data_IF_614446858687
#
_entry.id   IF_614446858687
#
_cell.length_a   1.000
_cell.length_b   1.000
_cell.length_c   1.000
_cell.angle_alpha   90.00
_cell.angle_beta   90.00
_cell.angle_gamma   90.00
#
_symmetry.space_group_name_H-M   'P 1'
#
loop_
_entity.id
_entity.type
_entity.pdbx_description
1 polymer ?
#
# COMPACT_ATOMS: atom_id res chain seq x y z
N UNK A 1 -16.41 7.78 -21.16
CA UNK A 1 -16.46 6.49 -20.06
C UNK A 1 -16.11 6.98 -19.03
N UNK A 2 -16.69 6.10 -17.96
CA UNK A 2 -16.63 6.03 -16.50
C UNK A 2 -15.38 5.60 -15.92
N UNK A 3 -14.76 6.30 -14.97
CA UNK A 3 -13.45 6.30 -14.95
C UNK A 3 -13.12 5.13 -14.21
N UNK A 4 -12.05 4.39 -14.39
CA UNK A 4 -11.74 3.54 -13.64
C UNK A 4 -10.51 4.02 -12.20
N UNK A 5 -10.59 3.65 -11.00
CA UNK A 5 -9.69 4.13 -10.40
C UNK A 5 -9.07 2.22 -10.18
N UNK A 6 -7.60 2.70 -9.72
CA UNK A 6 -7.09 1.38 -9.06
C UNK A 6 -6.43 1.71 -7.99
N UNK A 7 -6.79 1.16 -6.64
CA UNK A 7 -5.96 1.67 -5.76
C UNK A 7 -5.28 0.00 -5.22
N UNK A 8 -3.74 0.31 -4.92
CA UNK A 8 -3.09 -1.24 -4.55
C UNK A 8 -2.59 -0.44 -3.35
N UNK A 9 -2.45 -1.40 -2.72
CA UNK A 9 -1.85 -1.63 -1.47
C UNK A 9 -0.30 -1.82 -1.85
N UNK A 10 0.67 -1.78 -1.03
CA UNK A 10 1.96 -1.66 -1.32
C UNK A 10 2.99 -3.16 -0.65
N UNK A 11 3.19 -2.84 0.21
CA UNK A 11 3.43 -4.27 0.92
C UNK A 11 3.17 -5.58 0.68
N UNK A 12 3.58 -6.85 0.62
CA UNK A 12 2.96 -7.93 -0.26
C UNK A 12 2.04 -8.29 -1.37
N UNK A 13 1.95 -6.49 -1.87
CA UNK A 13 0.84 -6.62 -3.07
C UNK A 13 1.70 -6.11 -4.49
N UNK A 14 2.49 -5.17 -4.30
CA UNK A 14 2.86 -4.33 -5.55
C UNK A 14 4.48 -5.04 -5.56
N UNK A 15 5.15 -4.94 -4.31
CA UNK A 15 6.30 -5.85 -3.74
C UNK A 15 5.95 -7.33 -3.53
N UNK A 16 7.06 -8.09 -3.52
CA UNK A 16 7.15 -9.48 -2.85
C UNK A 16 7.62 -9.65 -1.29
N UNK A 17 7.33 -8.68 -0.69
CA UNK A 17 8.05 -8.42 0.76
C UNK A 17 7.39 -7.38 1.76
N UNK A 18 7.90 -7.11 2.40
CA UNK A 18 7.47 -6.19 3.54
C UNK A 18 8.70 -5.08 3.53
N UNK A 19 8.46 -3.67 3.07
CA UNK A 19 9.85 -2.46 3.20
C UNK A 19 9.88 -2.24 4.08
N UNK A 20 9.56 -2.24 5.65
CA UNK A 20 9.75 -2.26 6.71
C UNK A 20 10.80 -3.16 7.49
N UNK A 21 10.35 -4.86 6.88
CA UNK A 21 10.93 -5.96 7.86
C UNK A 21 12.76 -5.63 6.34
N UNK A 22 12.76 -4.87 5.10
CA UNK A 22 13.64 -5.60 4.35
C UNK A 22 14.88 -4.44 5.00
N UNK A 23 14.35 -2.97 5.87
CA UNK A 23 15.11 -2.20 6.17
C UNK A 23 15.87 -2.63 7.57
N UNK A 24 14.28 -3.17 8.24
CA UNK A 24 14.97 -3.81 9.60
C UNK A 24 16.00 -4.96 9.49
N UNK A 25 16.02 -5.91 8.87
CA UNK A 25 16.90 -7.00 8.49
C UNK A 25 17.90 -6.39 7.75
N UNK A 26 18.57 -5.96 6.47
CA UNK A 26 19.51 -5.81 6.03
C UNK A 26 20.37 -4.68 6.64
N UNK A 27 19.73 -3.75 7.42
CA UNK A 27 20.38 -2.62 8.30
C UNK A 27 20.62 -3.03 9.71
N UNK A 28 20.43 -4.05 9.98
CA UNK A 28 21.07 -4.74 11.58
C UNK A 28 20.24 -4.18 12.47
N UNK A 29 18.94 -4.05 12.54
CA UNK A 29 18.26 -3.17 13.45
C UNK A 29 17.15 -4.58 14.01
N UNK A 30 17.31 -5.46 13.70
CA UNK A 30 16.51 -6.69 14.42
C UNK A 30 16.43 -6.70 15.53
N UNK A 31 17.42 -6.44 16.56
CA UNK A 31 17.57 -6.64 17.59
C UNK A 31 16.74 -5.39 18.56
N UNK A 32 17.17 -4.42 18.21
CA UNK A 32 16.42 -3.22 18.53
C UNK A 32 15.04 -3.30 18.15
N UNK A 33 14.71 -3.19 17.30
CA UNK A 33 13.02 -4.01 16.54
C UNK A 33 12.36 -4.93 17.98
N UNK A 34 13.01 -5.94 17.90
CA UNK A 34 12.56 -6.68 18.98
C UNK A 34 12.54 -6.23 20.56
N UNK A 35 13.14 -5.46 21.52
CA UNK A 35 13.36 -4.80 21.99
C UNK A 35 12.28 -3.84 22.26
N UNK A 36 11.87 -2.83 20.99
CA UNK A 36 11.22 -1.89 21.45
C UNK A 36 9.55 -2.00 20.56
N UNK A 37 9.45 -3.21 19.97
CA UNK A 37 7.94 -3.62 19.30
C UNK A 37 6.64 -3.99 20.24
N UNK A 38 7.04 -4.56 21.51
CA UNK A 38 5.81 -4.51 22.10
C UNK A 38 5.79 -3.36 23.26
N UNK A 39 6.60 -2.06 22.81
CA UNK A 39 5.74 -0.30 23.71
C UNK A 39 5.85 0.23 23.14
N UNK A 40 6.19 0.47 21.58
CA UNK A 40 5.71 1.20 20.67
C UNK A 40 4.43 1.24 19.56
N UNK A 41 4.17 1.42 19.13
CA UNK A 41 3.24 1.77 18.18
C UNK A 41 4.30 1.49 16.40
N UNK A 42 3.44 0.84 16.08
CA UNK A 42 4.36 0.29 14.39
C UNK A 42 4.83 1.77 14.16
N UNK A 43 4.15 3.09 13.98
CA UNK A 43 4.68 4.11 12.92
C UNK A 43 5.56 4.70 14.13
N UNK A 44 5.67 5.06 15.33
CA UNK A 44 6.58 5.55 16.65
C UNK A 44 7.57 4.41 16.76
N UNK A 45 7.77 3.32 16.18
CA UNK A 45 8.86 2.26 16.25
C UNK A 45 9.73 2.42 15.10
N UNK A 46 8.74 2.58 13.70
CA UNK A 46 9.75 2.72 12.71
C UNK A 46 10.25 4.26 12.58
N UNK A 47 10.05 5.46 12.96
CA UNK A 47 10.76 6.44 12.91
C UNK A 47 11.95 6.55 13.80
N UNK A 48 11.28 5.52 15.09
CA UNK A 48 12.92 5.78 16.23
C UNK A 48 13.46 4.87 15.50
N UNK A 49 13.76 3.86 15.11
CA UNK A 49 14.63 2.86 13.86
C UNK A 49 15.40 3.93 12.77
N UNK A 50 14.55 4.79 12.09
CA UNK A 50 14.94 5.17 11.00
C UNK A 50 16.33 6.56 12.06
N UNK A 51 15.80 7.13 12.74
CA UNK A 51 16.55 7.99 13.52
C UNK A 51 17.97 7.11 14.38
N UNK A 52 17.86 5.63 14.75
CA UNK A 52 19.08 5.08 15.29
C UNK A 52 19.82 4.88 13.72
N UNK A 53 19.74 4.20 12.62
CA UNK A 53 20.22 4.09 11.52
C UNK A 53 21.03 5.43 11.76
N UNK A 54 20.89 6.56 11.58
CA UNK A 54 21.42 7.80 11.48
C UNK A 54 22.07 8.30 12.73
N UNK A 55 21.74 8.01 13.59
CA UNK A 55 22.84 7.75 14.84
C UNK A 55 24.02 7.07 14.38
N UNK A 56 23.77 5.94 13.91
CA UNK A 56 24.77 5.05 13.78
C UNK A 56 25.42 5.34 12.26
N UNK A 57 25.73 6.87 12.06
CA UNK A 57 26.21 7.27 10.42
C UNK A 57 25.77 6.49 9.31
N UNK A 58 24.60 6.10 9.18
CA UNK A 58 23.82 5.56 7.65
C UNK A 58 23.40 6.97 7.20
N UNK A 59 23.16 6.92 6.20
CA UNK A 59 23.11 8.13 5.11
C UNK A 59 21.35 7.52 4.45
N UNK A 60 20.42 8.64 4.49
CA UNK A 60 19.51 8.29 3.60
C UNK A 60 19.52 7.41 2.65
N UNK A 61 20.52 7.84 2.22
CA UNK A 61 21.15 7.07 0.23
C UNK A 61 21.50 5.81 0.75
N UNK A 62 22.24 5.82 1.86
CA UNK A 62 22.17 4.20 2.58
C UNK A 62 20.63 3.12 2.49
N UNK A 63 19.89 3.94 3.07
CA UNK A 63 18.60 3.63 3.26
C UNK A 63 17.86 3.07 1.74
N UNK A 64 18.21 4.09 1.28
CA UNK A 64 17.75 3.55 -0.08
C UNK A 64 18.10 2.77 -1.24
N UNK A 65 19.58 2.75 -1.53
CA UNK A 65 20.64 1.64 -1.35
C UNK A 65 19.90 0.23 -1.40
N UNK A 66 19.64 -0.38 -0.20
CA UNK A 66 18.91 -0.78 1.19
C UNK A 66 17.41 -1.61 0.19
N UNK A 67 16.28 -0.21 -0.15
CA UNK A 67 15.25 -0.18 -1.11
C UNK A 67 15.27 -0.84 -2.05
N UNK A 68 16.36 -0.60 -2.95
CA UNK A 68 16.21 -1.14 -4.21
C UNK A 68 16.39 -2.52 -4.20
N UNK A 69 16.90 -3.22 -3.13
CA UNK A 69 16.55 -4.92 -2.59
C UNK A 69 15.00 -5.09 -2.90
N UNK A 70 14.27 -4.29 -2.53
CA UNK A 70 12.65 -5.11 -2.67
C UNK A 70 12.64 -5.38 -3.93
N UNK A 71 12.02 -6.97 -4.08
CA UNK A 71 11.73 -7.66 -4.74
C UNK A 71 10.03 -7.24 -5.68
N UNK A 72 9.92 -6.88 -6.88
CA UNK A 72 8.82 -6.79 -7.57
C UNK A 72 8.42 -7.43 -8.99
N UNK A 73 7.59 -7.80 -9.22
CA UNK A 73 7.77 -9.09 -10.10
C UNK A 73 7.34 -8.14 -11.32
N UNK A 74 7.96 -8.80 -12.73
CA UNK A 74 8.16 -8.37 -13.47
C UNK A 74 6.64 -8.03 -14.27
N UNK A 75 5.80 -8.90 -13.92
CA UNK A 75 4.06 -8.94 -14.47
C UNK A 75 3.43 -8.04 -13.91
N UNK A 76 4.05 -7.34 -12.23
CA UNK A 76 2.96 -6.42 -11.95
C UNK A 76 3.95 -5.23 -12.22
N UNK A 77 4.94 -5.37 -12.76
CA UNK A 77 5.32 -3.67 -13.46
C UNK A 77 4.03 -3.74 -14.70
N UNK A 78 4.45 -5.11 -15.49
CA UNK A 78 3.29 -5.08 -16.91
C UNK A 78 1.98 -4.63 -16.39
N UNK A 79 1.29 -4.86 -15.39
CA UNK A 79 0.33 -4.75 -15.06
C UNK A 79 0.02 -3.28 -14.89
N UNK A 80 0.79 -2.41 -13.70
CA UNK A 80 0.66 -1.20 -13.90
C UNK A 80 1.00 -0.20 -14.71
N UNK A 81 1.90 -0.99 -15.57
CA UNK A 81 2.17 0.20 -16.95
C UNK A 81 0.52 0.14 -18.18
N UNK A 82 0.44 -1.01 -18.19
CA UNK A 82 -0.83 -1.59 -19.39
C UNK A 82 -2.21 -0.63 -18.44
N UNK A 83 -2.21 -0.72 -17.47
CA UNK A 83 -3.47 -0.25 -16.59
C UNK A 83 -2.98 1.48 -16.88
N UNK A 84 -1.98 2.01 -16.70
CA UNK A 84 -2.00 3.57 -16.63
C UNK A 84 -2.20 3.96 -18.11
N UNK A 85 -1.22 3.21 -18.90
CA UNK A 85 -1.15 3.64 -20.83
C UNK A 85 -3.10 3.43 -20.89
N UNK A 86 -3.95 2.73 -20.28
CA UNK A 86 -5.35 2.07 -20.80
C UNK A 86 -6.42 3.62 -19.60
N UNK A 87 -5.27 4.48 -19.77
CA UNK A 87 -5.98 5.83 -18.90
C UNK A 87 -6.74 5.85 -17.37
N UNK A 88 -6.54 4.83 -16.68
CA UNK A 88 -7.31 4.53 -15.39
C UNK A 88 -6.03 5.46 -14.49
N UNK A 89 -6.74 5.93 -13.54
CA UNK A 89 -6.32 6.27 -12.25
C UNK A 89 -5.53 5.36 -11.68
N UNK A 90 -4.40 5.59 -11.19
CA UNK A 90 -3.60 4.44 -10.66
C UNK A 90 -3.79 5.06 -8.98
N UNK A 91 -3.84 4.51 -8.01
CA UNK A 91 -3.51 5.13 -6.51
C UNK A 91 -2.62 3.99 -5.65
N UNK A 92 -2.05 4.64 -4.42
CA UNK A 92 -1.39 3.61 -3.54
C UNK A 92 -2.26 4.02 -2.58
N UNK A 93 -2.95 3.09 -1.62
CA UNK A 93 -3.39 3.45 -0.42
C UNK A 93 -2.08 2.39 0.63
N UNK A 94 -1.59 2.52 1.26
CA UNK A 94 -0.36 2.08 1.85
C UNK A 94 -0.21 2.50 3.54
N UNK A 95 0.25 1.48 4.56
CA UNK A 95 0.44 1.83 5.91
C UNK A 95 2.18 1.87 5.96
N UNK A 96 2.94 1.64 5.02
CA UNK A 96 4.23 1.96 4.45
C UNK A 96 4.49 3.24 5.17
N UNK A 97 6.14 4.02 4.28
CA UNK A 97 6.02 5.29 4.30
C UNK A 97 6.26 5.88 3.37
N UNK A 98 6.43 7.19 3.09
CA UNK A 98 6.24 7.84 1.77
C UNK A 98 7.38 7.41 1.24
N UNK A 99 9.03 7.68 1.87
CA UNK A 99 10.34 7.78 1.38
C UNK A 99 10.30 6.43 0.83
N UNK A 100 9.88 5.17 1.44
CA UNK A 100 9.97 3.97 1.07
C UNK A 100 9.28 3.38 -0.45
N UNK A 101 8.15 3.76 -0.12
CA UNK A 101 7.39 3.61 -1.73
C UNK A 101 8.05 4.11 -2.78
N UNK A 102 7.76 5.68 -2.55
CA UNK A 102 8.73 6.36 -3.40
C UNK A 102 9.85 5.83 -4.12
N UNK A 103 10.84 5.63 -3.29
CA UNK A 103 12.54 5.08 -3.56
C UNK A 103 12.11 3.64 -4.58
N UNK A 104 11.13 2.89 -3.58
CA UNK A 104 11.46 1.46 -4.48
C UNK A 104 10.46 1.55 -6.21
N UNK A 105 9.16 2.46 -6.03
CA UNK A 105 8.68 2.49 -7.40
C UNK A 105 9.57 3.56 -8.22
N UNK A 106 10.71 4.34 -8.28
CA UNK A 106 11.39 4.84 -8.29
C UNK A 106 12.33 4.02 -9.18
N UNK A 107 13.36 3.18 -8.57
CA UNK A 107 14.16 2.17 -8.81
C UNK A 107 13.87 1.56 -9.75
N UNK A 108 12.51 0.67 -9.86
CA UNK A 108 11.23 -0.02 -10.68
C UNK A 108 10.78 0.76 -12.23
N UNK A 109 11.44 2.31 -12.34
CA UNK A 109 10.89 2.98 -13.20
C UNK A 109 8.88 3.27 -13.55
N UNK A 110 8.15 2.78 -12.27
CA UNK A 110 6.78 3.04 -12.14
C UNK A 110 6.49 4.21 -11.36
N UNK A 111 6.94 4.64 -10.17
CA UNK A 111 6.42 5.96 -9.94
C UNK A 111 5.69 6.97 -10.66
N UNK A 112 6.20 7.21 -11.55
CA UNK A 112 4.94 8.23 -12.83
C UNK A 112 3.76 7.78 -12.96
N UNK A 113 3.53 6.34 -13.00
CA UNK A 113 2.27 5.94 -13.16
C UNK A 113 1.11 6.22 -12.33
N UNK A 114 1.84 6.58 -11.44
CA UNK A 114 0.72 6.66 -9.70
C UNK A 114 0.38 7.99 -9.68
N UNK A 115 -1.22 8.52 -9.70
CA UNK A 115 -1.14 9.93 -9.57
C UNK A 115 -1.58 10.20 -8.16
N UNK A 116 -1.71 9.75 -6.94
CA UNK A 116 -1.59 9.88 -5.81
C UNK A 116 -1.04 8.57 -4.97
N UNK A 117 0.09 9.07 -3.84
CA UNK A 117 0.35 7.95 -3.44
C UNK A 117 -0.22 8.24 -1.34
N UNK A 118 -1.20 7.85 -1.07
CA UNK A 118 -1.97 8.33 0.21
C UNK A 118 -0.99 6.90 1.27
N UNK A 119 -0.16 7.62 2.22
CA UNK A 119 0.67 6.85 3.18
C UNK A 119 0.90 7.60 4.20
N UNK A 120 1.70 7.13 5.48
CA UNK A 120 2.47 7.58 6.46
C UNK A 120 3.69 8.24 5.71
N UNK A 121 3.68 9.95 5.89
CA UNK A 121 4.57 10.93 5.48
C UNK A 121 5.54 10.93 6.13
N UNK A 122 6.79 10.95 5.16
CA UNK A 122 8.15 11.20 5.92
C UNK A 122 8.59 12.48 5.47
N UNK A 123 9.64 13.02 6.33
CA UNK A 123 10.05 14.32 5.96
C UNK A 123 11.78 14.23 6.39
N UNK A 124 12.39 15.14 6.37
CA UNK A 124 13.81 15.34 6.93
C UNK A 124 13.97 16.78 8.20
N UNK A 125 14.11 15.76 9.36
CA UNK A 125 13.96 16.94 10.45
C UNK A 125 15.16 18.12 10.22
N UNK A 126 15.18 18.80 10.87
CA UNK A 126 16.50 19.83 11.44
C UNK A 126 17.84 19.74 11.68
N UNK A 127 17.77 18.30 11.39
CA UNK A 127 19.16 17.51 11.55
C UNK A 127 19.52 16.86 10.94
N UNK A 128 19.04 16.98 9.58
CA UNK A 128 19.21 16.29 8.22
C UNK A 128 18.62 14.46 8.82
N UNK A 129 17.55 14.41 9.51
CA UNK A 129 17.65 12.89 9.73
C UNK A 129 16.29 12.26 9.11
N UNK A 130 15.53 11.62 8.36
CA UNK A 130 14.39 10.79 8.36
C UNK A 130 13.32 10.97 9.65
N UNK A 131 12.62 11.34 9.06
CA UNK A 131 11.33 10.90 10.32
C UNK A 131 9.93 10.77 9.18
N UNK A 132 9.30 9.49 9.83
CA UNK A 132 8.04 9.29 10.05
C UNK A 132 7.31 9.72 10.62
N UNK A 133 5.77 10.11 9.92
CA UNK A 133 4.81 10.60 10.88
C UNK A 133 3.55 9.88 10.71
N UNK A 134 2.38 9.47 11.63
CA UNK A 134 1.33 8.92 10.92
C UNK A 134 0.20 9.69 10.20
N UNK A 135 -0.24 8.88 9.16
CA UNK A 135 -1.09 9.71 8.00
C UNK A 135 -2.48 10.36 8.78
N UNK A 136 -2.83 10.18 9.93
CA UNK A 136 -3.72 10.65 10.99
C UNK A 136 -3.72 10.64 11.78
N UNK A 137 -3.75 12.18 11.87
CA UNK A 137 -3.30 13.32 12.88
C UNK A 137 -3.76 11.88 14.41
N UNK A 138 -2.57 11.44 15.30
CA UNK A 138 -2.79 10.89 16.82
C UNK A 138 -4.26 11.88 17.40
N UNK A 139 -4.17 13.09 17.09
CA UNK A 139 -4.77 14.18 18.17
C UNK A 139 -6.46 14.41 17.80
N UNK A 140 -6.33 13.20 16.95
CA UNK A 140 -7.83 13.32 15.84
C UNK A 140 -8.26 11.98 15.58
N UNK A 141 -8.49 11.07 16.28
CA UNK A 141 -8.47 9.74 15.80
C UNK A 141 -9.55 9.44 14.96
N UNK A 142 -9.30 8.40 14.09
CA UNK A 142 -9.98 8.80 12.67
C UNK A 142 -11.85 7.87 13.53
N UNK A 143 -11.85 7.34 14.74
CA UNK A 143 -13.19 6.63 14.83
C UNK A 143 -13.20 5.05 14.11
N UNK A 144 -12.43 4.70 13.58
CA UNK A 144 -12.45 2.85 13.10
C UNK A 144 -11.65 2.19 13.58
N UNK A 145 -12.64 1.29 14.08
CA UNK A 145 -12.45 -0.28 14.97
C UNK A 145 -11.82 -1.23 14.44
N UNK A 146 -11.61 -0.98 12.90
CA UNK A 146 -10.93 -1.99 12.08
C UNK A 146 -9.43 -1.97 11.71
N UNK A 147 -9.11 -0.70 11.53
CA UNK A 147 -7.75 0.58 11.52
C UNK A 147 -6.86 0.29 12.41
N UNK A 148 -5.32 0.45 12.22
CA UNK A 148 -4.37 0.86 13.16
C UNK A 148 -5.07 2.54 13.37
N UNK A 149 -4.22 2.95 14.65
CA UNK A 149 -4.88 4.39 14.91
C UNK A 149 -3.93 5.50 13.44
N UNK A 150 -3.08 5.05 13.04
CA UNK A 150 -2.10 6.14 12.54
C UNK A 150 -2.96 5.87 10.24
N UNK A 151 -3.55 4.92 10.43
CA UNK A 151 -3.96 4.60 9.33
C UNK A 151 -5.49 4.45 8.33
N UNK A 152 -6.28 4.95 8.65
CA UNK A 152 -7.39 4.09 8.03
C UNK A 152 -7.78 4.21 6.61
N UNK A 153 -7.64 3.46 5.98
CA UNK A 153 -7.22 3.23 4.40
C UNK A 153 -8.91 3.78 3.39
N UNK A 154 -10.03 2.72 4.50
CA UNK A 154 -11.02 2.76 4.46
C UNK A 154 -11.94 4.40 4.15
N UNK A 155 -11.10 5.34 5.08
CA UNK A 155 -11.95 6.36 5.02
C UNK A 155 -11.39 6.92 3.90
N UNK A 156 -9.91 7.10 3.34
CA UNK A 156 -9.56 6.77 2.19
C UNK A 156 -9.72 6.73 0.92
N UNK A 157 -10.41 6.07 1.06
CA UNK A 157 -11.25 5.48 -0.30
C UNK A 157 -12.37 6.21 -0.04
N UNK A 158 -13.29 6.14 0.80
CA UNK A 158 -14.39 7.26 0.58
C UNK A 158 -14.13 9.13 0.26
N UNK A 159 -13.30 9.06 0.88
CA UNK A 159 -12.25 10.78 0.18
C UNK A 159 -12.04 10.64 -1.39
N UNK A 160 -11.63 9.71 -1.56
CA UNK A 160 -11.13 9.42 -3.54
C UNK A 160 -12.37 9.34 -4.02
N UNK A 161 -13.50 8.77 -3.83
CA UNK A 161 -15.19 8.87 -4.11
C UNK A 161 -15.58 9.88 -4.24
N UNK A 162 -15.73 10.47 -3.13
CA UNK A 162 -16.52 11.60 -2.91
C UNK A 162 -15.67 12.62 -3.96
N UNK A 163 -14.69 12.81 -4.11
CA UNK A 163 -13.72 13.53 -5.39
C UNK A 163 -13.98 13.10 -6.88
N UNK A 164 -14.66 11.44 -7.19
CA UNK A 164 -14.53 11.25 -8.25
C UNK A 164 -15.61 11.62 -8.78
N UNK A 165 -16.92 11.13 -8.02
CA UNK A 165 -18.10 11.52 -8.63
C UNK A 165 -18.44 9.85 -8.72
N UNK A 166 -20.62 10.12 -8.50
CA UNK A 166 -21.10 8.32 -9.03
C UNK A 166 -20.61 7.40 -9.54
N UNK A 167 -19.95 7.84 -10.95
CA UNK A 167 -19.84 6.85 -11.91
C UNK A 167 -18.35 6.48 -12.22
N UNK A 168 -17.65 6.98 -11.16
CA UNK A 168 -16.59 6.34 -11.30
C UNK A 168 -16.30 4.98 -10.58
N UNK A 169 -15.85 3.43 -10.85
CA UNK A 169 -15.23 2.07 -10.87
C UNK A 169 -14.18 2.15 -10.19
N UNK A 170 -14.25 1.35 -8.91
CA UNK A 170 -13.22 1.08 -8.25
C UNK A 170 -12.44 -0.32 -8.39
N UNK A 171 -11.22 -0.18 -8.55
CA UNK A 171 -10.53 -1.99 -9.00
C UNK A 171 -9.82 -1.74 -7.13
N UNK A 172 -9.56 -2.95 -6.09
CA UNK A 172 -8.95 -2.64 -4.82
C UNK A 172 -8.18 -3.73 -4.82
N UNK A 173 -6.73 -3.59 -4.84
CA UNK A 173 -5.81 -4.64 -4.66
C UNK A 173 -5.04 -4.71 -3.56
N UNK A 174 -4.88 -5.95 -2.86
CA UNK A 174 -4.31 -5.69 -1.48
C UNK A 174 -4.16 -7.48 -0.99
N UNK A 175 -3.36 -7.34 0.31
CA UNK A 175 -3.50 -8.95 1.06
C UNK A 175 -3.75 -8.69 2.31
N UNK A 176 -3.48 -7.46 3.31
CA UNK A 176 -3.30 -7.89 4.55
C UNK A 176 -4.79 -7.41 5.49
N UNK A 177 -4.25 -7.29 6.54
CA UNK A 177 -5.96 -7.31 7.40
C UNK A 177 -6.48 -5.60 7.23
N UNK A 178 -5.26 -4.65 7.32
CA UNK A 178 -5.58 -3.61 6.99
C UNK A 178 -6.27 -3.35 5.90
N UNK A 179 -6.16 -3.95 4.88
CA UNK A 179 -7.43 -4.09 3.68
C UNK A 179 -8.95 -4.47 3.32
N UNK A 180 -8.99 -5.08 4.52
CA UNK A 180 -10.43 -5.43 4.95
C UNK A 180 -11.19 -4.24 5.25
N UNK A 181 -10.85 -3.23 5.46
CA UNK A 181 -11.59 -2.07 5.85
C UNK A 181 -11.93 -1.38 4.27
N UNK A 182 -11.11 -0.90 3.88
CA UNK A 182 -11.70 -0.43 2.27
C UNK A 182 -12.13 -1.26 1.59
N UNK A 183 -12.57 -2.76 1.70
CA UNK A 183 -13.06 -3.35 0.73
C UNK A 183 -14.25 -3.42 0.90
N UNK A 184 -14.94 -3.10 2.63
CA UNK A 184 -16.14 -3.18 2.81
C UNK A 184 -16.64 -1.55 2.13
N UNK A 185 -15.98 -0.58 2.07
CA UNK A 185 -16.13 0.38 1.38
C UNK A 185 -16.50 0.39 -0.18
N UNK A 186 -16.65 -0.95 -1.26
CA UNK A 186 -16.97 -0.84 -2.38
C UNK A 186 -18.38 -1.41 -2.24
N UNK A 187 -18.32 -0.22 -3.31
CA UNK A 187 -20.44 -0.38 -3.71
C UNK A 187 -20.08 -2.04 -5.13
N UNK A 188 -21.46 -2.09 -5.14
CA UNK A 188 -21.86 -2.84 -6.40
C UNK A 188 -21.03 -3.03 -7.72
N UNK A 189 -20.69 -3.32 -8.38
CA UNK A 189 -20.09 -3.16 -10.17
C UNK A 189 -18.45 -2.89 -9.39
N UNK A 190 -18.31 -2.17 -8.40
CA UNK A 190 -16.62 -2.94 -7.88
C UNK A 190 -16.08 -4.18 -8.15
N UNK A 191 -14.65 -4.29 -7.85
CA UNK A 191 -13.99 -4.69 -8.18
C UNK A 191 -12.71 -5.24 -6.74
N UNK A 192 -12.88 -6.00 -5.98
CA UNK A 192 -11.33 -6.18 -4.94
C UNK A 192 -10.47 -7.49 -5.49
N UNK A 193 -9.29 -7.31 -5.33
CA UNK A 193 -8.49 -9.04 -5.55
C UNK A 193 -7.52 -9.23 -4.46
N UNK A 194 -7.97 -9.65 -3.65
CA UNK A 194 -6.79 -10.23 -2.66
C UNK A 194 -6.55 -11.30 -2.70
N UNK A 195 -4.76 -10.76 -2.40
CA UNK A 195 -3.99 -12.02 -2.32
C UNK A 195 -4.49 -13.62 -1.66
N UNK A 196 -4.08 -14.33 -2.26
CA UNK A 196 -4.37 -15.76 -2.06
C UNK A 196 -3.39 -16.04 -0.39
N UNK A 197 -3.97 -16.78 -0.01
CA UNK A 197 -3.54 -17.43 1.57
C UNK A 197 -2.57 -16.23 2.59
N UNK A 198 -3.48 -14.94 2.23
CA UNK A 198 -2.98 -13.72 2.97
C UNK A 198 -4.20 -12.84 3.79
N UNK A 199 -4.51 -12.59 4.91
CA UNK A 199 -5.30 -12.30 5.77
C UNK A 199 -6.51 -11.74 5.11
N UNK A 200 -6.13 -10.75 4.33
CA UNK A 200 -7.57 -10.48 3.78
C UNK A 200 -8.36 -11.43 2.72
N UNK A 201 -7.80 -12.25 1.81
CA UNK A 201 -8.44 -13.64 1.52
C UNK A 201 -9.42 -14.04 2.50
N UNK A 202 -8.50 -14.62 3.79
CA UNK A 202 -9.61 -15.39 4.66
C UNK A 202 -10.35 -14.54 5.25
N UNK A 203 -10.25 -13.32 5.51
CA UNK A 203 -11.35 -12.24 5.90
C UNK A 203 -12.63 -12.32 4.83
N UNK A 204 -12.20 -11.74 3.45
CA UNK A 204 -13.51 -11.82 2.62
C UNK A 204 -14.12 -13.18 2.49
N UNK A 205 -13.12 -14.47 2.60
CA UNK A 205 -13.67 -15.80 2.59
C UNK A 205 -14.59 -16.01 4.00
N UNK A 206 -14.65 -15.09 5.08
CA UNK A 206 -14.70 -15.97 5.95
C UNK A 206 -16.29 -15.15 6.20
N UNK A 207 -16.82 -14.22 5.45
CA UNK A 207 -18.11 -13.60 4.84
C UNK A 207 -18.22 -12.87 4.12
N UNK A 208 -18.64 -13.27 2.24
CA UNK A 208 -18.48 -12.92 1.31
C UNK A 208 -19.70 -12.38 1.02
N UNK A 209 -20.84 -12.40 1.93
CA UNK A 209 -21.70 -11.66 1.67
C UNK A 209 -22.06 -10.49 1.88
N UNK A 210 -20.82 -9.68 2.71
CA UNK A 210 -21.08 -8.57 3.25
C UNK A 210 -20.03 -7.42 2.19
N UNK A 211 -19.32 -8.41 1.37
CA UNK A 211 -18.36 -7.83 0.32
C UNK A 211 -19.40 -7.31 -0.74
N UNK A 212 -19.53 -6.16 -1.44
CA UNK A 212 -20.66 -6.13 -2.39
C UNK A 212 -19.67 -5.97 -3.72
N UNK A 213 -18.71 -5.50 -3.60
CA UNK A 213 -17.49 -5.72 -4.89
C UNK A 213 -17.38 -7.35 -5.03
N UNK A 214 -16.98 -7.71 -6.48
CA UNK A 214 -16.52 -8.95 -7.07
C UNK A 214 -15.55 -9.47 -6.81
N UNK A 215 -15.15 -10.62 -6.27
CA UNK A 215 -13.97 -11.04 -5.46
C UNK A 215 -13.60 -11.58 -6.60
N UNK A 216 -11.89 -10.97 -7.12
CA UNK A 216 -11.52 -11.58 -7.96
C UNK A 216 -9.30 -12.00 -6.93
N UNK A 217 -9.62 -13.62 -6.46
CA UNK A 217 -8.20 -13.95 -6.20
C UNK A 217 -7.15 -13.90 -6.72
N UNK A 218 -6.00 -13.49 -6.66
CA UNK A 218 -4.71 -13.90 -7.21
C UNK A 218 -3.59 -14.40 -6.24
N UNK A 219 -2.72 -15.40 -6.90
CA UNK A 219 -1.31 -15.67 -6.14
C UNK A 219 -0.17 -15.25 -6.03
N UNK A 220 -0.06 -14.82 -7.45
CA UNK A 220 1.36 -14.68 -8.17
C UNK A 220 1.24 -12.93 -8.91
N UNK A 221 2.27 -12.40 -9.40
CA UNK A 221 2.10 -11.70 -10.32
C UNK A 221 1.92 -11.63 -11.96
N UNK A 222 1.57 -13.21 -12.11
CA UNK A 222 1.00 -13.44 -13.58
C UNK A 222 -0.47 -13.61 -13.68
N UNK A 223 -0.86 -13.84 -12.49
CA UNK A 223 -2.29 -14.19 -11.99
C UNK A 223 -2.77 -12.42 -11.78
N UNK A 224 -2.45 -11.75 -10.98
CA UNK A 224 -2.43 -10.30 -11.02
C UNK A 224 -2.80 -9.88 -12.11
N UNK A 225 -1.35 -9.55 -13.56
CA UNK A 225 -1.57 -9.03 -13.99
C UNK A 225 -2.88 -9.39 -15.10
N UNK A 226 -2.80 -11.24 -15.57
CA UNK A 226 -4.16 -11.65 -16.00
C UNK A 226 -5.22 -11.06 -15.74
N UNK A 227 -5.91 -11.28 -14.43
CA UNK A 227 -7.14 -10.66 -13.78
C UNK A 227 -7.00 -9.58 -13.98
N UNK A 228 -6.12 -8.20 -13.70
CA UNK A 228 -6.42 -7.13 -13.74
C UNK A 228 -6.60 -6.41 -15.22
N UNK A 229 -6.07 -7.16 -16.59
CA UNK A 229 -6.24 -6.83 -18.02
C UNK A 229 -7.52 -7.43 -17.97
N UNK A 230 -8.37 -8.30 -17.65
CA UNK A 230 -9.67 -9.35 -17.61
C UNK A 230 -10.88 -8.25 -17.63
N UNK A 231 -10.46 -7.97 -16.44
CA UNK A 231 -11.52 -6.64 -15.83
C UNK A 231 -11.16 -5.63 -17.07
N UNK A 232 -10.13 -5.14 -17.32
CA UNK A 232 -10.20 -3.95 -18.27
C UNK A 232 -10.94 -4.13 -19.65
N UNK A 233 -10.45 -5.40 -20.29
CA UNK A 233 -11.12 -5.54 -21.51
C UNK A 233 -12.38 -5.80 -21.22
N UNK A 234 -13.19 -6.55 -20.50
CA UNK A 234 -14.48 -6.50 -20.35
C UNK A 234 -15.19 -5.05 -20.50
N UNK A 235 -14.69 -4.14 -20.01
CA UNK A 235 -15.44 -2.88 -20.26
C UNK A 235 -14.98 -2.14 -21.22
N UNK A 236 -14.07 -2.58 -22.41
CA UNK A 236 -13.93 -1.67 -23.45
C UNK A 236 -14.92 -2.05 -24.60
N UNK A 237 -15.51 -3.20 -24.49
CA UNK A 237 -16.86 -3.71 -25.13
C UNK A 237 -18.12 -3.34 -24.66
#
# INVERSE_FOLDING_TARGET
MAGITIVFDFDRTIIDGDSDNLVVTQMGLTNLFNKLYSSLAWNSLMDTLMVELQSQGRTMRDIAKCLEGAALHPRIIAAIRSAHDAGCDLRIISDANQFFIETILEHHGVLGCFSTINTNPTFVDGKGRLRISPYHDESSPHGCNLCPSNMCKGLVIDQIRASKGEKNEFIYIGDGRGDYCPTLRLQEGDHVMPRKLYPLSDRINSNQTIVKAKIHEWSDGKELEKILLNILDIKKN
#
